data_IF_626330411752
#
_entry.id   IF_626330411752
#
_cell.length_a   1.000
_cell.length_b   1.000
_cell.length_c   1.000
_cell.angle_alpha   90.00
_cell.angle_beta   90.00
_cell.angle_gamma   90.00
#
_symmetry.space_group_name_H-M   'P 1'
#
loop_
_entity.id
_entity.type
_entity.pdbx_description
1 polymer ?
#
# COMPACT_ATOMS: atom_id res chain seq x y z
N UNK A 1 63.46 -11.41 72.61
CA UNK A 1 63.92 -11.41 70.80
C UNK A 1 62.89 -10.77 70.11
N UNK A 2 62.77 -9.75 69.17
CA UNK A 2 61.51 -9.36 68.36
C UNK A 2 61.74 -9.33 66.69
N UNK A 3 61.07 -10.00 66.19
CA UNK A 3 61.22 -10.42 64.71
C UNK A 3 60.22 -9.16 64.66
N UNK A 4 61.13 -8.40 64.04
CA UNK A 4 60.20 -7.17 63.07
C UNK A 4 60.09 -7.88 61.02
N UNK A 5 58.65 -7.65 61.50
CA UNK A 5 57.88 -8.29 59.99
C UNK A 5 58.25 -6.67 59.25
N UNK A 6 58.85 -6.72 57.92
CA UNK A 6 58.84 -5.58 56.98
C UNK A 6 57.57 -6.15 56.08
N UNK A 7 56.70 -5.46 55.73
CA UNK A 7 55.45 -5.15 55.15
C UNK A 7 55.68 -4.53 53.66
N UNK A 8 56.08 -5.32 52.53
CA UNK A 8 56.25 -4.55 51.26
C UNK A 8 54.84 -4.37 50.81
N UNK A 9 54.56 -2.94 50.50
CA UNK A 9 53.70 -2.05 49.72
C UNK A 9 53.83 -2.26 48.18
N UNK A 10 52.64 -3.04 47.73
CA UNK A 10 53.22 -2.95 46.21
C UNK A 10 52.03 -2.28 45.92
N UNK A 11 52.67 -0.95 44.95
CA UNK A 11 51.76 -0.03 44.59
C UNK A 11 51.29 -0.71 42.83
N UNK A 12 49.95 -0.55 42.90
CA UNK A 12 49.53 -1.09 41.57
C UNK A 12 49.31 0.47 41.19
N UNK A 13 49.83 0.61 39.95
CA UNK A 13 49.47 1.31 39.25
C UNK A 13 47.83 1.07 38.15
N UNK A 14 46.71 1.57 38.57
CA UNK A 14 46.04 1.52 37.57
C UNK A 14 46.16 2.46 36.28
N UNK A 15 46.41 1.85 35.17
CA UNK A 15 46.03 2.96 34.12
C UNK A 15 45.12 2.95 33.24
N UNK A 16 44.51 4.47 33.42
CA UNK A 16 42.96 4.88 32.75
C UNK A 16 43.11 4.30 31.40
N UNK A 17 42.30 3.59 30.59
CA UNK A 17 42.22 3.20 29.68
C UNK A 17 41.22 3.98 29.07
N UNK A 18 41.43 4.80 28.03
CA UNK A 18 40.43 6.03 27.39
C UNK A 18 39.08 4.93 26.86
N UNK A 19 38.28 5.65 27.58
CA UNK A 19 36.53 5.48 26.95
C UNK A 19 36.72 5.57 25.83
N UNK A 20 36.53 4.86 24.50
CA UNK A 20 36.30 4.83 22.96
C UNK A 20 34.24 5.35 23.50
N UNK A 21 35.07 6.72 22.97
CA UNK A 21 33.39 7.10 22.73
C UNK A 21 32.61 6.28 21.61
N UNK A 22 31.96 5.44 21.54
CA UNK A 22 30.91 4.55 20.61
C UNK A 22 30.08 5.57 20.53
N UNK A 23 30.31 6.48 19.37
CA UNK A 23 29.24 7.70 18.83
C UNK A 23 27.92 5.99 18.05
N UNK A 24 26.95 6.60 19.04
CA UNK A 24 25.68 5.36 18.41
C UNK A 24 25.03 6.31 17.72
N UNK A 25 25.48 5.63 16.08
CA UNK A 25 24.79 6.03 14.84
C UNK A 25 23.10 5.97 15.17
N UNK A 26 22.20 6.85 15.59
CA UNK A 26 20.73 7.20 15.60
C UNK A 26 20.29 6.96 14.67
N UNK A 27 19.85 5.25 13.91
CA UNK A 27 19.15 4.91 12.90
C UNK A 27 17.76 5.74 13.33
N UNK A 28 17.75 6.43 12.77
CA UNK A 28 16.55 7.85 12.17
C UNK A 28 15.07 6.88 11.69
N UNK A 29 14.51 6.25 11.91
CA UNK A 29 13.32 5.45 11.09
C UNK A 29 13.25 6.74 9.78
N UNK A 30 13.08 6.28 8.62
CA UNK A 30 12.46 7.20 7.68
C UNK A 30 11.50 7.82 7.90
N UNK A 31 11.29 9.34 7.47
CA UNK A 31 10.01 10.02 7.89
C UNK A 31 8.92 9.96 6.80
N UNK A 32 7.90 9.34 7.44
CA UNK A 32 6.47 9.01 6.56
C UNK A 32 5.89 10.62 6.30
N UNK A 33 5.67 10.63 4.62
CA UNK A 33 4.62 11.39 4.49
C UNK A 33 3.13 10.99 4.35
N UNK A 34 2.09 11.90 4.20
CA UNK A 34 0.90 11.72 3.68
C UNK A 34 0.78 12.50 2.43
N UNK A 35 -0.26 11.96 1.48
CA UNK A 35 -0.59 11.88 0.25
C UNK A 35 -1.96 11.86 0.67
N UNK A 36 -2.75 13.11 -0.01
CA UNK A 36 -4.07 12.67 0.13
C UNK A 36 -4.65 13.49 -1.54
N UNK A 37 -4.95 12.48 -2.18
CA UNK A 37 -5.50 12.86 -3.82
C UNK A 37 -7.16 13.58 -3.89
N UNK A 38 -7.10 14.30 -4.25
CA UNK A 38 -8.66 14.82 -3.90
C UNK A 38 -9.33 14.02 -5.72
N UNK A 39 -9.99 12.41 -5.90
CA UNK A 39 -10.23 11.89 -7.15
C UNK A 39 -11.12 12.73 -8.18
N UNK A 40 -11.98 14.09 -7.40
CA UNK A 40 -12.97 14.75 -8.31
C UNK A 40 -12.21 15.98 -9.09
N UNK A 41 -10.90 16.11 -8.40
CA UNK A 41 -10.40 17.71 -9.14
C UNK A 41 -9.09 16.79 -10.18
N UNK A 42 -8.52 17.66 -11.58
CA UNK A 42 -7.65 17.21 -12.54
C UNK A 42 -6.48 17.19 -11.48
N UNK A 43 -5.69 16.22 -12.55
CA UNK A 43 -4.20 15.79 -11.60
C UNK A 43 -3.43 15.26 -12.78
N UNK A 44 -2.57 16.13 -13.28
CA UNK A 44 -1.74 15.56 -14.33
C UNK A 44 -0.76 14.32 -14.28
N UNK A 45 -0.96 13.83 -13.07
CA UNK A 45 -0.04 12.72 -12.84
C UNK A 45 -0.75 11.46 -12.86
N UNK A 46 -1.74 11.42 -13.27
CA UNK A 46 -2.75 10.34 -13.45
C UNK A 46 -2.68 10.17 -14.94
N UNK A 47 -1.72 8.42 -14.96
CA UNK A 47 -1.48 7.59 -16.02
C UNK A 47 -3.23 6.74 -16.24
N UNK A 48 -3.38 7.30 -17.54
CA UNK A 48 -5.17 6.48 -17.33
C UNK A 48 -4.71 5.55 -18.56
N UNK A 49 -3.94 4.06 -17.73
CA UNK A 49 -3.27 3.11 -18.57
C UNK A 49 -4.06 2.23 -19.83
N UNK A 50 -5.36 2.39 -19.03
CA UNK A 50 -6.36 1.67 -20.05
C UNK A 50 -8.07 1.93 -19.04
N UNK A 51 -9.01 1.94 -19.12
CA UNK A 51 -9.93 1.85 -19.48
C UNK A 51 -10.70 3.80 -20.10
N UNK A 52 -12.21 4.07 -19.78
CA UNK A 52 -12.83 5.18 -19.98
C UNK A 52 -12.77 5.57 -18.33
N UNK A 53 -11.47 6.55 -18.01
CA UNK A 53 -11.74 7.25 -16.46
C UNK A 53 -12.49 9.13 -16.53
N UNK A 54 -13.39 9.23 -15.96
CA UNK A 54 -14.10 10.78 -15.81
C UNK A 54 -14.54 11.08 -14.60
N UNK A 55 -14.30 12.39 -14.29
CA UNK A 55 -14.77 13.20 -13.38
C UNK A 55 -15.49 13.56 -13.05
N UNK A 56 -16.54 13.27 -12.01
CA UNK A 56 -18.19 13.74 -12.31
C UNK A 56 -18.10 14.20 -10.62
N UNK A 57 -19.20 14.87 -10.35
CA UNK A 57 -20.47 14.62 -9.46
C UNK A 57 -21.42 14.03 -9.52
N UNK A 58 -21.19 12.77 -8.04
CA UNK A 58 -22.15 11.49 -7.70
C UNK A 58 -22.54 11.31 -5.93
N UNK A 59 -23.71 11.78 -5.78
CA UNK A 59 -24.36 11.75 -4.33
C UNK A 59 -23.66 12.60 -3.72
N UNK A 60 -23.52 13.54 -4.09
CA UNK A 60 -23.23 15.09 -3.30
C UNK A 60 -21.46 15.21 -3.05
N UNK A 61 -21.08 14.81 -3.96
CA UNK A 61 -19.54 14.59 -4.27
C UNK A 61 -18.73 14.19 -5.72
N UNK A 62 -17.67 15.25 -5.56
CA UNK A 62 -16.90 14.41 -6.49
C UNK A 62 -15.90 12.99 -6.78
N UNK A 63 -16.12 12.75 -7.67
CA UNK A 63 -15.33 11.14 -7.73
C UNK A 63 -14.34 11.15 -9.33
N UNK A 64 -13.80 10.39 -9.32
CA UNK A 64 -13.04 9.84 -10.12
C UNK A 64 -13.85 8.50 -10.65
N UNK A 65 -14.55 7.89 -11.91
CA UNK A 65 -15.30 6.80 -12.19
C UNK A 65 -14.87 5.84 -13.87
N UNK A 66 -14.73 4.89 -13.33
CA UNK A 66 -14.22 4.24 -14.72
C UNK A 66 -15.52 3.78 -15.04
N UNK A 67 -15.68 4.01 -16.37
CA UNK A 67 -17.11 4.07 -17.33
C UNK A 67 -17.37 3.25 -18.43
N UNK A 68 -16.13 2.66 -18.94
CA UNK A 68 -16.63 1.69 -19.90
C UNK A 68 -16.04 0.26 -19.72
N UNK A 69 -16.55 -0.47 -20.44
CA UNK A 69 -16.06 -2.01 -20.68
C UNK A 69 -14.66 -1.87 -21.32
N UNK A 70 -13.94 -2.71 -20.23
CA UNK A 70 -12.36 -3.00 -20.93
C UNK A 70 -11.78 -4.05 -20.41
N UNK A 71 -10.93 -4.72 -21.68
CA UNK A 71 -10.72 -5.96 -21.85
C UNK A 71 -8.99 -6.10 -21.86
N UNK A 72 -8.50 -7.07 -20.76
CA UNK A 72 -8.92 -7.74 -19.75
C UNK A 72 -9.34 -6.64 -18.52
N UNK A 73 -8.61 -5.19 -18.06
CA UNK A 73 -8.91 -4.45 -17.40
C UNK A 73 -8.89 -3.04 -17.47
N UNK A 74 -9.25 -2.09 -16.98
CA UNK A 74 -8.51 -0.93 -16.65
C UNK A 74 -8.02 -0.39 -15.56
N UNK A 75 -7.15 0.51 -15.72
CA UNK A 75 -5.94 0.82 -14.86
C UNK A 75 -5.79 2.14 -15.00
N UNK A 76 -5.44 2.74 -13.88
CA UNK A 76 -5.13 4.09 -13.37
C UNK A 76 -3.85 4.24 -12.22
N UNK A 77 -2.70 4.78 -12.93
CA UNK A 77 -1.64 5.06 -11.93
C UNK A 77 -1.61 6.65 -11.81
N UNK A 78 -1.30 6.41 -10.33
CA UNK A 78 -0.87 8.37 -9.61
C UNK A 78 0.69 8.18 -9.92
N UNK A 79 1.20 8.75 -10.78
CA UNK A 79 2.73 9.46 -11.00
C UNK A 79 3.15 10.50 -10.06
N UNK A 80 2.39 10.39 -8.79
CA UNK A 80 3.36 11.55 -8.12
C UNK A 80 4.44 11.01 -7.16
N UNK A 81 4.03 10.41 -6.25
CA UNK A 81 5.17 9.66 -5.14
C UNK A 81 5.42 8.07 -5.39
N UNK A 82 6.26 7.39 -4.88
CA UNK A 82 6.41 6.25 -4.63
C UNK A 82 6.51 5.79 -2.98
N UNK A 83 6.44 4.81 -2.89
CA UNK A 83 6.28 4.47 -1.42
C UNK A 83 6.72 2.80 -1.58
N UNK A 84 7.61 2.92 -0.60
CA UNK A 84 8.16 2.00 -0.26
C UNK A 84 7.32 0.85 1.04
N UNK A 85 7.38 1.75 2.15
CA UNK A 85 6.23 0.73 2.91
C UNK A 85 5.11 1.95 2.91
N UNK A 86 3.96 1.22 3.21
CA UNK A 86 2.65 2.53 3.06
C UNK A 86 1.38 1.65 3.63
N UNK A 87 0.96 2.55 4.16
CA UNK A 87 -0.96 2.50 4.73
C UNK A 87 -1.48 3.38 4.04
N UNK A 88 -2.17 2.10 2.62
CA UNK A 88 -3.28 3.55 1.51
C UNK A 88 -4.42 2.90 1.55
N UNK A 89 -5.65 3.92 1.70
CA UNK A 89 -7.16 3.45 1.62
C UNK A 89 -7.16 4.52 0.26
N UNK A 90 -8.33 3.62 -0.08
CA UNK A 90 -9.32 4.46 -0.92
C UNK A 90 -10.90 4.22 -0.51
N UNK A 91 -11.64 4.64 -0.82
CA UNK A 91 -13.20 4.56 -0.85
C UNK A 91 -13.49 3.97 -2.70
N UNK A 92 -14.48 3.39 -2.55
CA UNK A 92 -15.13 2.77 -3.89
C UNK A 92 -16.48 2.03 -3.81
N UNK A 93 -17.29 2.34 -4.90
CA UNK A 93 -18.66 2.15 -5.36
C UNK A 93 -18.80 1.39 -6.67
N UNK A 94 -18.75 0.41 -6.57
CA UNK A 94 -19.41 -0.66 -7.51
C UNK A 94 -20.96 -0.28 -8.01
N UNK A 95 -21.10 0.43 -9.28
CA UNK A 95 -22.51 0.88 -10.41
C UNK A 95 -23.05 -0.19 -10.41
N UNK A 96 -22.45 -0.71 -11.56
CA UNK A 96 -22.63 -2.22 -12.19
C UNK A 96 -21.85 -2.96 -12.59
N UNK A 97 -22.50 -3.94 -13.25
CA UNK A 97 -21.89 -4.83 -14.20
C UNK A 97 -22.42 -5.90 -14.45
N UNK A 98 -22.36 -6.71 -15.31
CA UNK A 98 -23.12 -8.17 -15.57
C UNK A 98 -21.71 -9.15 -15.23
N UNK A 99 -20.70 -8.88 -15.95
CA UNK A 99 -19.49 -9.79 -16.34
C UNK A 99 -18.66 -9.82 -14.72
N UNK A 100 -18.63 -8.37 -14.35
CA UNK A 100 -18.03 -8.14 -13.38
C UNK A 100 -18.40 -6.52 -12.45
N UNK A 101 -18.00 -6.54 -11.34
CA UNK A 101 -19.03 -5.46 -10.49
C UNK A 101 -17.55 -4.94 -9.45
N UNK A 102 -16.04 -4.69 -9.52
CA UNK A 102 -15.43 -4.64 -8.92
C UNK A 102 -14.31 -3.24 -8.72
N UNK A 103 -14.28 -3.28 -7.30
CA UNK A 103 -13.00 -2.11 -7.37
C UNK A 103 -11.58 -2.31 -6.52
N UNK A 104 -10.46 -1.52 -7.37
CA UNK A 104 -9.16 -2.12 -6.61
C UNK A 104 -8.32 -1.29 -6.39
N UNK A 105 -7.26 -1.18 -5.53
CA UNK A 105 -6.47 -0.50 -5.21
C UNK A 105 -5.08 -1.09 -5.45
N UNK A 106 -4.06 -0.62 -6.64
CA UNK A 106 -3.20 -0.47 -7.05
C UNK A 106 -1.98 -0.30 -6.19
N UNK A 107 -0.88 -1.21 -5.25
CA UNK A 107 0.16 -0.43 -4.64
C UNK A 107 1.63 -1.14 -4.89
N UNK A 108 2.69 -0.41 -4.94
CA UNK A 108 4.44 -0.57 -5.33
C UNK A 108 4.20 -0.98 -7.05
N UNK A 109 3.13 -0.21 -7.26
CA UNK A 109 3.28 -0.45 -9.27
C UNK A 109 4.47 0.61 -9.69
N UNK A 110 5.43 -0.47 -10.69
CA UNK A 110 6.91 -0.07 -11.51
C UNK A 110 6.02 0.83 -12.89
N UNK A 111 4.75 0.47 -13.05
CA UNK A 111 4.09 0.60 -14.50
C UNK A 111 2.37 0.02 -14.59
N UNK A 112 2.32 0.33 -15.34
CA UNK A 112 0.27 0.17 -15.90
C UNK A 112 0.51 -1.80 -16.12
N UNK A 113 1.35 -2.21 -16.29
CA UNK A 113 1.63 -4.05 -16.16
C UNK A 113 2.77 -4.44 -15.07
N UNK A 114 3.40 -3.75 -14.15
CA UNK A 114 3.60 -4.63 -13.19
C UNK A 114 3.84 -3.71 -11.53
N UNK A 115 2.38 -4.56 -10.90
CA UNK A 115 1.97 -4.07 -9.82
C UNK A 115 1.58 -4.83 -8.66
N UNK A 116 1.43 -4.75 -7.63
CA UNK A 116 0.33 -5.45 -6.67
C UNK A 116 -0.80 -5.00 -6.89
N UNK A 117 -2.16 -5.56 -6.67
CA UNK A 117 -3.14 -5.10 -6.40
C UNK A 117 -3.98 -5.85 -5.02
N UNK A 118 -4.93 -4.98 -4.93
CA UNK A 118 -6.20 -5.82 -3.73
C UNK A 118 -7.31 -5.51 -4.33
N UNK A 119 -8.43 -6.25 -5.09
CA UNK A 119 -9.43 -5.81 -5.45
C UNK A 119 -10.86 -6.60 -4.80
N UNK A 120 -11.80 -6.13 -4.30
CA UNK A 120 -13.19 -6.76 -4.37
C UNK A 120 -14.21 -6.89 -5.31
N UNK A 121 -14.99 -7.84 -5.19
CA UNK A 121 -16.31 -7.94 -6.04
C UNK A 121 -17.29 -7.94 -5.89
N UNK A 122 -17.98 -7.71 -6.01
CA UNK A 122 -19.56 -7.60 -5.69
C UNK A 122 -20.38 -8.74 -6.44
N UNK A 123 -20.17 -9.45 -7.33
CA UNK A 123 -20.83 -10.45 -7.98
C UNK A 123 -19.90 -11.77 -7.83
N UNK A 124 -18.84 -11.59 -7.38
CA UNK A 124 -18.26 -13.31 -7.27
C UNK A 124 -17.99 -13.08 -5.91
N UNK A 125 -18.22 -12.59 -4.39
CA UNK A 125 -18.90 -12.32 -3.50
C UNK A 125 -16.85 -12.63 -2.86
N UNK A 126 -15.70 -12.29 -3.36
CA UNK A 126 -14.44 -11.76 -3.03
C UNK A 126 -13.39 -10.96 -2.86
N UNK A 127 -12.47 -10.98 -1.92
CA UNK A 127 -11.72 -9.74 -2.07
C UNK A 127 -10.03 -10.58 -1.91
N UNK A 128 -9.78 -10.30 -2.93
CA UNK A 128 -8.35 -11.03 -3.29
C UNK A 128 -7.10 -10.28 -3.37
N UNK A 129 -6.29 -10.21 -3.50
CA UNK A 129 -4.86 -10.11 -3.46
C UNK A 129 -3.85 -10.67 -4.67
N UNK A 130 -3.36 -10.39 -5.48
CA UNK A 130 -2.54 -9.96 -6.94
C UNK A 130 -1.45 -9.51 -6.88
N UNK A 131 -0.85 -10.13 -7.92
CA UNK A 131 0.46 -9.66 -8.15
C UNK A 131 0.71 -9.72 -9.90
N UNK A 132 0.99 -8.79 -10.66
CA UNK A 132 0.67 -8.81 -12.04
C UNK A 132 2.51 -8.16 -12.40
N UNK A 133 3.00 -9.15 -13.49
CA UNK A 133 4.45 -8.81 -13.83
C UNK A 133 4.03 -9.50 -15.21
N UNK A 134 4.55 -8.31 -16.17
CA UNK A 134 4.68 -7.88 -17.32
C UNK A 134 2.93 -8.15 -18.29
N UNK A 135 2.00 -7.80 -17.07
CA UNK A 135 0.43 -7.60 -17.51
C UNK A 135 0.09 -9.23 -17.70
N UNK A 136 0.73 -10.46 -16.92
CA UNK A 136 -0.15 -11.33 -16.46
C UNK A 136 -0.02 -11.46 -14.84
N UNK A 137 -1.50 -11.17 -15.03
CA UNK A 137 -2.08 -11.69 -13.28
C UNK A 137 -1.95 -13.06 -12.70
N UNK A 138 -1.22 -13.16 -11.44
CA UNK A 138 -1.69 -14.12 -10.31
C UNK A 138 -2.20 -14.12 -8.84
N UNK A 139 -2.99 -14.97 -8.69
CA UNK A 139 -3.87 -14.69 -7.21
C UNK A 139 -2.99 -15.23 -6.38
N UNK A 140 -2.97 -14.07 -5.32
CA UNK A 140 -2.09 -15.05 -3.84
C UNK A 140 -2.46 -15.39 -3.18
N UNK A 141 -3.63 -14.28 -2.65
CA UNK A 141 -4.65 -15.03 -1.36
C UNK A 141 -6.19 -14.47 -1.97
N UNK A 142 -7.12 -15.16 -1.71
CA UNK A 142 -8.04 -14.76 -1.41
C UNK A 142 -9.16 -15.06 -0.16
N UNK A 143 -9.89 -14.14 0.00
CA UNK A 143 -11.03 -14.42 1.12
C UNK A 143 -12.23 -14.46 0.34
N UNK A 144 -13.41 -15.15 1.09
CA UNK A 144 -14.83 -15.17 0.95
C UNK A 144 -15.26 -14.09 1.68
N UNK A 145 -16.40 -13.18 1.08
CA UNK A 145 -16.92 -11.72 1.66
C UNK A 145 -18.53 -11.74 1.29
N UNK A 146 -18.90 -11.10 2.27
CA UNK A 146 -20.58 -11.00 1.76
C UNK A 146 -20.83 -9.35 1.06
N UNK A 147 -19.85 -8.88 1.32
CA UNK A 147 -19.58 -7.39 0.92
C UNK A 147 -18.99 -7.69 -0.78
N UNK A 148 -18.56 -6.74 -1.33
CA UNK A 148 -19.14 -5.61 -1.36
C UNK A 148 -20.65 -5.34 -2.16
N UNK A 149 -21.86 -4.52 -1.84
CA UNK A 149 -22.84 -4.61 -2.01
C UNK A 149 -22.72 -3.52 -3.72
N UNK A 150 -23.33 -3.42 -4.65
CA UNK A 150 -23.73 -2.56 -5.65
C UNK A 150 -24.43 -1.48 -5.03
N UNK A 151 -23.74 -0.35 -5.27
CA UNK A 151 -24.36 1.05 -5.28
C UNK A 151 -24.02 1.73 -3.79
N UNK A 152 -23.78 1.19 -3.00
CA UNK A 152 -23.18 1.30 -1.67
C UNK A 152 -21.44 1.53 -1.77
N UNK A 153 -20.95 2.99 -1.20
CA UNK A 153 -19.52 3.05 -0.13
C UNK A 153 -18.64 1.63 -0.05
N UNK A 154 -17.86 1.16 -0.45
CA UNK A 154 -17.18 0.35 0.37
C UNK A 154 -15.17 0.73 1.05
N UNK A 155 -14.95 0.82 1.50
CA UNK A 155 -13.22 1.08 1.98
C UNK A 155 -12.33 -0.33 1.70
N UNK A 156 -11.23 0.27 1.04
CA UNK A 156 -9.85 -0.70 0.76
C UNK A 156 -9.04 -0.17 1.47
N UNK A 157 -8.44 -0.97 2.50
CA UNK A 157 -7.06 -0.35 3.09
C UNK A 157 -5.68 -1.55 2.78
N UNK A 158 -5.14 -0.85 2.22
CA UNK A 158 -3.44 -1.76 2.67
C UNK A 158 -2.55 -1.04 3.21
N UNK A 159 -1.96 -1.74 3.82
CA UNK A 159 -1.02 -1.94 5.13
C UNK A 159 0.30 -3.01 4.68
N UNK A 160 1.06 -2.05 3.72
CA UNK A 160 2.34 -2.90 3.17
C UNK A 160 3.98 -2.58 3.88
N UNK A 161 4.33 -3.46 4.73
CA UNK A 161 5.77 -3.13 5.74
C UNK A 161 6.55 -4.46 5.54
N UNK A 162 7.67 -4.01 4.87
CA UNK A 162 8.45 -5.25 4.02
C UNK A 162 7.86 -5.72 3.35
N UNK A 163 7.92 -7.23 3.41
CA UNK A 163 7.40 -8.03 2.39
C UNK A 163 5.67 -8.36 2.88
N UNK A 164 5.87 -7.88 4.54
CA UNK A 164 3.92 -8.26 4.73
C UNK A 164 3.12 -7.01 4.28
N UNK A 165 2.13 -7.99 3.92
CA UNK A 165 0.89 -7.32 3.02
C UNK A 165 -0.34 -7.85 4.31
N UNK A 166 -1.06 -6.45 4.57
CA UNK A 166 -2.32 -6.71 5.09
C UNK A 166 -2.90 -6.16 4.29
N UNK A 167 -4.42 -6.36 3.93
CA UNK A 167 -5.08 -6.08 3.38
C UNK A 167 -7.32 -6.06 3.96
N UNK A 168 -8.05 -5.55 4.28
CA UNK A 168 -8.88 -4.81 4.78
C UNK A 168 -9.92 -4.34 3.85
N UNK A 169 -11.29 -4.97 4.21
CA UNK A 169 -12.29 -4.37 3.40
C UNK A 169 -12.98 -3.95 4.96
N UNK A 170 -13.70 -2.44 4.66
CA UNK A 170 -14.71 -2.17 5.43
C UNK A 170 -14.31 -1.74 6.79
N UNK A 171 -12.50 -2.08 7.29
CA UNK A 171 -11.92 -2.09 8.37
C UNK A 171 -12.19 -3.77 8.89
N UNK A 172 -12.30 -4.78 8.34
CA UNK A 172 -12.03 -6.14 8.87
C UNK A 172 -10.89 -6.70 7.91
N UNK A 173 -9.66 -6.71 8.75
CA UNK A 173 -8.69 -7.58 8.33
C UNK A 173 -8.81 -8.99 7.69
N UNK A 174 -8.76 -9.16 6.30
CA UNK A 174 -9.37 -10.34 5.75
C UNK A 174 -7.83 -11.11 5.08
N UNK A 175 -6.79 -9.98 4.39
CA UNK A 175 -5.70 -10.76 4.09
C UNK A 175 -4.62 -10.26 4.72
N UNK A 176 -3.54 -11.82 5.28
CA UNK A 176 -2.02 -11.12 5.55
C UNK A 176 -1.54 -12.33 4.94
N UNK A 177 -0.78 -11.55 4.70
CA UNK A 177 0.50 -12.30 3.17
C UNK A 177 1.62 -11.88 3.53
N UNK A 178 2.66 -12.79 2.95
CA UNK A 178 4.10 -12.52 2.45
C UNK A 178 4.49 -12.01 0.66
N UNK A 179 5.03 -11.04 1.05
CA UNK A 179 4.76 -10.58 -0.98
C UNK A 179 5.93 -10.37 -1.18
N UNK A 180 7.24 -10.57 -1.96
CA UNK A 180 8.60 -10.34 -2.26
C UNK A 180 8.95 -9.89 -3.48
N UNK A 181 7.23 -9.89 -4.44
CA UNK A 181 7.77 -9.81 -6.37
C UNK A 181 8.20 -8.01 -6.70
N UNK A 182 7.70 -7.10 -5.28
CA UNK A 182 7.88 -5.73 -5.93
C UNK A 182 7.88 -4.95 -4.64
N UNK A 183 8.70 -4.08 -4.28
CA UNK A 183 9.37 -3.34 -3.07
C UNK A 183 8.88 -1.87 -3.64
N UNK A 184 8.27 -0.88 -3.02
CA UNK A 184 7.94 0.01 -3.73
C UNK A 184 7.88 0.46 -4.65
N UNK A 185 6.84 1.55 -5.36
CA UNK A 185 6.23 2.22 -6.68
C UNK A 185 5.14 2.92 -6.20
N UNK A 186 4.54 3.33 -7.36
CA UNK A 186 3.00 4.16 -7.24
C UNK A 186 1.92 3.54 -6.86
N UNK A 187 0.88 4.78 -6.86
CA UNK A 187 -0.40 3.62 -6.16
C UNK A 187 -0.99 3.74 -7.54
N UNK A 188 -2.54 3.35 -7.68
CA UNK A 188 -3.31 3.24 -8.71
C UNK A 188 -4.88 2.87 -8.24
N UNK A 189 -5.09 2.97 -8.98
CA UNK A 189 -7.16 2.16 -9.20
C UNK A 189 -7.22 1.27 -10.68
N UNK A 190 -8.29 0.41 -10.14
CA UNK A 190 -8.08 -1.06 -10.44
C UNK A 190 -9.38 -1.34 -11.11
N UNK A 191 -10.31 -1.59 -12.48
CA UNK A 191 -11.67 -2.55 -12.22
C UNK A 191 -11.12 -3.23 -13.51
N UNK A 192 -12.16 -4.27 -14.10
CA UNK A 192 -12.31 -5.40 -14.58
C UNK A 192 -13.96 -5.34 -15.61
N UNK A 193 -13.14 -5.92 -16.93
CA UNK A 193 -14.25 -6.11 -17.55
C UNK A 193 -15.33 -4.81 -17.82
N UNK A 194 -16.73 -5.46 -17.81
CA UNK A 194 -17.95 -4.12 -17.50
C UNK A 194 -18.08 -3.43 -16.45
N UNK A 195 -17.02 -3.99 -15.43
CA UNK A 195 -17.20 -2.88 -13.70
C UNK A 195 -17.46 -1.37 -14.36
N UNK A 196 -18.90 -1.05 -13.79
CA UNK A 196 -18.65 0.65 -13.24
C UNK A 196 -18.15 1.18 -12.22
N UNK A 197 -17.10 1.82 -12.07
CA UNK A 197 -17.17 1.75 -10.67
C UNK A 197 -16.56 3.05 -10.18
N UNK A 198 -16.96 3.96 -9.06
CA UNK A 198 -16.82 5.18 -8.53
C UNK A 198 -15.77 4.95 -7.43
N UNK A 199 -14.60 6.09 -7.30
CA UNK A 199 -13.69 6.51 -6.51
C UNK A 199 -13.50 7.52 -6.03
N UNK A 200 -13.11 7.77 -4.65
CA UNK A 200 -13.16 8.93 -4.40
C UNK A 200 -12.26 8.56 -2.29
N UNK A 201 -11.72 9.59 -2.28
CA UNK A 201 -10.88 9.58 -1.08
C UNK A 201 -9.80 8.64 -0.72
N UNK A 202 -8.65 8.39 -1.99
CA UNK A 202 -7.49 8.12 -2.00
C UNK A 202 -6.36 8.72 -1.43
N UNK A 203 -5.77 7.58 0.11
CA UNK A 203 -5.32 8.48 1.19
C UNK A 203 -3.97 7.84 1.07
N UNK A 204 -2.64 8.19 1.19
CA UNK A 204 -1.60 7.33 1.38
C UNK A 204 -0.31 7.49 2.91
N UNK A 205 -0.53 7.01 3.47
CA UNK A 205 1.21 7.15 4.74
C UNK A 205 2.03 6.25 4.64
N UNK A 206 3.25 6.83 4.11
CA UNK A 206 4.24 6.16 4.02
C UNK A 206 5.74 6.58 4.27
N UNK A 207 6.95 5.93 3.58
CA UNK A 207 7.96 5.74 3.46
C UNK A 207 8.34 6.33 1.99
N UNK A 208 8.47 7.50 1.91
CA UNK A 208 9.04 7.76 0.12
C UNK A 208 10.18 6.58 0.18
N UNK A 209 9.81 5.92 -1.12
CA UNK A 209 10.56 5.59 -1.56
C UNK A 209 11.85 6.27 -2.60
N UNK A 210 12.86 5.42 -2.62
CA UNK A 210 14.29 6.30 -3.47
C UNK A 210 14.62 5.86 -5.03
#
# INVERSE_FOLDING_TARGET
MRISFLSLVLTLAYGFGAAADVTRLAITSPEKITMKEDLGKDNPKWKFVAGRWVRRASGGREVLAQTAETQPWAVAILEDRKFDDLDATVRFRPISGKEDASGGLIFRAKDGRNYLLVRANALESNFRLYTTVNGKRSTIASAHVIEPTLGLWHKIRVVAKGQRIQAYLNEALLLDHEEKTFRGGWVGLWTKADSVTEFADLEVIGTPAK
#
